data_IF_563924564424
#
_entry.id   IF_563924564424
#
_cell.length_a   1.000
_cell.length_b   1.000
_cell.length_c   1.000
_cell.angle_alpha   90.00
_cell.angle_beta   90.00
_cell.angle_gamma   90.00
#
_symmetry.space_group_name_H-M   'P 1'
#
loop_
_entity.id
_entity.type
_entity.pdbx_description
1 polymer ?
#
# COMPACT_ATOMS: atom_id res chain seq x y z
N UNK A 1 40.94 -62.01 -23.94
CA UNK A 1 39.87 -60.94 -23.91
C UNK A 1 40.55 -60.01 -22.91
N UNK A 2 40.38 -58.40 -23.39
CA UNK A 2 41.45 -57.55 -22.29
C UNK A 2 40.45 -57.03 -21.32
N UNK A 3 41.58 -56.94 -19.99
CA UNK A 3 41.45 -56.22 -18.63
C UNK A 3 40.57 -55.55 -18.68
N UNK A 4 40.03 -54.90 -17.89
CA UNK A 4 39.10 -53.44 -17.15
C UNK A 4 39.31 -53.65 -15.74
N UNK A 5 40.42 -52.53 -15.47
CA UNK A 5 40.71 -51.67 -14.01
C UNK A 5 39.73 -51.34 -14.39
N UNK A 6 38.70 -51.39 -12.84
CA UNK A 6 38.13 -50.35 -12.22
C UNK A 6 38.83 -49.73 -10.77
N UNK A 7 39.34 -48.34 -11.23
CA UNK A 7 39.68 -47.48 -10.40
C UNK A 7 38.92 -46.38 -10.39
N UNK A 8 38.39 -45.69 -9.54
CA UNK A 8 37.97 -44.11 -9.28
C UNK A 8 36.61 -44.46 -8.54
N UNK A 9 36.51 -43.91 -7.44
CA UNK A 9 37.61 -42.68 -6.47
C UNK A 9 36.56 -42.32 -5.60
N UNK A 10 36.90 -42.21 -4.41
CA UNK A 10 35.94 -41.47 -3.11
C UNK A 10 35.32 -39.99 -3.15
N UNK A 11 34.35 -39.84 -3.17
CA UNK A 11 33.87 -37.85 -3.00
C UNK A 11 32.63 -38.37 -1.99
N UNK A 12 33.17 -38.20 -1.18
CA UNK A 12 32.40 -38.04 0.62
C UNK A 12 32.00 -36.43 0.02
N UNK A 13 30.65 -36.36 0.18
CA UNK A 13 29.98 -35.53 -0.06
C UNK A 13 29.52 -34.81 1.69
N UNK A 14 30.43 -33.90 1.44
CA UNK A 14 30.07 -33.09 3.18
C UNK A 14 29.00 -32.35 3.09
N UNK A 15 28.17 -32.77 3.86
CA UNK A 15 27.15 -31.66 4.29
C UNK A 15 27.68 -30.76 5.20
N UNK A 16 27.68 -29.16 4.84
CA UNK A 16 28.00 -28.19 5.44
C UNK A 16 26.57 -27.61 5.25
N UNK A 17 25.45 -27.27 6.57
CA UNK A 17 24.65 -26.36 7.00
C UNK A 17 25.17 -25.16 7.40
N UNK A 18 25.04 -24.09 6.59
CA UNK A 18 25.33 -22.94 7.13
C UNK A 18 24.02 -22.09 6.41
N UNK A 19 22.78 -22.19 7.42
CA UNK A 19 21.91 -20.72 7.25
C UNK A 19 21.65 -20.27 8.49
N UNK A 20 22.66 -19.52 9.26
CA UNK A 20 22.10 -18.67 10.18
C UNK A 20 21.31 -17.30 9.36
N UNK A 21 20.01 -17.85 9.14
CA UNK A 21 19.04 -16.63 9.03
C UNK A 21 19.30 -15.36 9.88
N UNK A 22 19.67 -13.96 9.81
CA UNK A 22 19.93 -12.92 10.35
C UNK A 22 18.48 -12.54 10.11
N UNK A 23 17.54 -12.58 11.38
CA UNK A 23 16.39 -11.81 11.35
C UNK A 23 17.09 -10.31 11.43
N UNK A 24 17.21 -9.24 10.18
CA UNK A 24 16.87 -8.57 9.72
C UNK A 24 15.62 -8.08 9.99
N UNK A 25 14.98 -7.48 11.28
CA UNK A 25 13.96 -7.10 11.48
C UNK A 25 14.27 -5.14 11.27
N UNK A 26 14.32 -5.30 9.68
CA UNK A 26 14.22 -3.61 9.31
C UNK A 26 12.61 -3.27 8.21
N UNK A 27 11.87 -2.92 9.50
CA UNK A 27 10.58 -2.38 8.57
C UNK A 27 11.16 -1.44 7.91
N UNK A 28 11.05 -1.33 6.25
CA UNK A 28 11.13 -0.70 5.09
C UNK A 28 10.02 -0.09 4.91
N UNK A 29 9.37 0.91 5.84
CA UNK A 29 7.69 1.37 5.31
C UNK A 29 8.37 2.69 4.21
N UNK A 30 8.51 1.93 3.24
CA UNK A 30 8.74 2.79 1.75
C UNK A 30 7.49 3.43 1.51
N UNK A 31 7.56 4.96 1.69
CA UNK A 31 6.51 5.71 1.27
C UNK A 31 6.91 5.76 -0.07
N UNK A 32 5.67 5.20 -1.03
CA UNK A 32 5.59 5.06 -2.28
C UNK A 32 5.30 6.58 -2.76
N UNK A 33 5.75 6.93 -3.61
CA UNK A 33 5.47 8.29 -4.06
C UNK A 33 5.39 7.89 -5.63
N UNK A 34 4.32 8.38 -6.14
CA UNK A 34 4.12 8.19 -7.87
C UNK A 34 4.88 9.12 -8.11
N UNK A 35 5.77 8.61 -8.86
CA UNK A 35 6.92 9.50 -9.87
C UNK A 35 6.12 10.30 -11.04
N UNK A 36 5.58 11.03 -11.47
CA UNK A 36 5.03 11.85 -12.55
C UNK A 36 5.75 12.76 -12.24
N UNK A 37 6.70 13.46 -12.70
CA UNK A 37 7.52 14.87 -12.69
C UNK A 37 7.09 14.71 -14.17
N UNK A 38 6.19 16.47 -14.10
CA UNK A 38 6.12 17.16 -14.78
C UNK A 38 5.13 18.20 -14.83
N UNK A 39 5.09 19.34 -14.54
CA UNK A 39 4.21 20.79 -14.96
C UNK A 39 3.68 20.77 -13.68
N UNK A 40 3.21 22.60 -13.59
CA UNK A 40 2.90 23.18 -12.95
C UNK A 40 1.22 22.52 -12.02
N UNK A 41 1.02 22.58 -10.82
CA UNK A 41 0.36 23.42 -9.70
C UNK A 41 -1.01 22.93 -10.04
N UNK A 42 -1.41 21.56 -10.51
CA UNK A 42 -2.96 20.49 -10.40
C UNK A 42 -2.37 19.45 -10.31
N UNK A 43 -1.87 18.61 -9.01
CA UNK A 43 -1.97 17.66 -8.82
C UNK A 43 -3.18 16.69 -9.09
N UNK A 44 -2.47 15.64 -10.24
CA UNK A 44 -4.40 14.77 -11.32
C UNK A 44 -5.21 14.30 -10.18
N UNK A 45 -6.63 15.08 -10.01
CA UNK A 45 -7.48 15.09 -8.97
C UNK A 45 -7.66 13.74 -9.13
N UNK A 46 -7.29 12.85 -8.19
CA UNK A 46 -7.93 11.56 -7.49
C UNK A 46 -9.86 11.53 -7.73
N UNK A 47 -10.52 10.65 -8.58
CA UNK A 47 -11.78 10.44 -8.89
C UNK A 47 -12.38 10.25 -7.24
N UNK A 48 -11.99 9.18 -7.14
CA UNK A 48 -12.25 9.07 -5.29
C UNK A 48 -12.29 10.08 -4.33
N UNK A 49 -11.28 10.97 -4.43
CA UNK A 49 -11.07 11.85 -3.83
C UNK A 49 -12.07 13.19 -3.92
N UNK A 50 -12.48 13.26 -5.10
CA UNK A 50 -13.29 14.47 -5.68
C UNK A 50 -14.47 13.50 -5.32
N UNK A 51 -14.86 12.47 -5.62
CA UNK A 51 -16.41 11.89 -5.22
C UNK A 51 -16.72 12.17 -3.69
N UNK A 52 -15.70 12.10 -3.21
CA UNK A 52 -15.89 11.89 -1.52
C UNK A 52 -15.35 13.53 -1.31
N UNK A 53 -14.85 14.59 -1.30
CA UNK A 53 -15.00 15.93 -1.32
C UNK A 53 -16.56 16.45 -2.07
N UNK A 54 -16.95 15.74 -2.76
CA UNK A 54 -18.15 16.44 -3.47
C UNK A 54 -19.86 16.25 -2.50
N UNK A 55 -19.48 14.77 -1.98
CA UNK A 55 -20.46 14.19 -1.30
C UNK A 55 -20.42 14.76 -0.05
N UNK A 56 -19.48 14.77 0.67
CA UNK A 56 -19.36 15.14 1.97
C UNK A 56 -19.37 16.95 2.42
N UNK A 57 -20.60 16.94 2.96
CA UNK A 57 -20.91 18.18 3.72
C UNK A 57 -20.13 18.71 4.62
N UNK A 58 -19.71 19.65 5.21
CA UNK A 58 -18.82 20.19 6.44
C UNK A 58 -19.74 19.32 7.11
N UNK A 59 -18.80 18.96 8.01
CA UNK A 59 -18.78 18.08 9.91
C UNK A 59 -18.23 19.08 10.61
N UNK A 60 -18.63 19.13 12.22
CA UNK A 60 -18.12 19.67 13.13
C UNK A 60 -16.51 19.22 12.87
N UNK A 61 -15.72 19.90 13.51
CA UNK A 61 -14.03 19.32 13.49
C UNK A 61 -14.11 18.06 14.99
N UNK A 62 -13.79 17.33 14.95
CA UNK A 62 -13.24 16.10 15.75
C UNK A 62 -14.66 15.19 15.73
N UNK A 63 -14.88 15.40 14.29
CA UNK A 63 -16.54 14.23 13.59
C UNK A 63 -15.46 13.97 12.67
N UNK A 64 -15.76 12.07 12.46
CA UNK A 64 -15.39 12.01 11.03
C UNK A 64 -16.98 11.11 10.66
N UNK A 65 -16.96 10.69 9.20
CA UNK A 65 -18.04 10.41 8.17
C UNK A 65 -16.88 9.02 8.11
N UNK A 66 -18.03 7.76 7.59
CA UNK A 66 -17.35 6.95 7.06
C UNK A 66 -17.29 6.98 5.62
N UNK A 67 -16.26 6.82 4.51
CA UNK A 67 -16.40 6.82 3.03
C UNK A 67 -16.06 5.63 2.82
N UNK A 68 -16.29 4.71 3.32
CA UNK A 68 -15.99 3.00 2.92
C UNK A 68 -16.86 2.63 1.68
N UNK A 69 -17.84 3.07 1.24
CA UNK A 69 -18.97 3.21 0.26
C UNK A 69 -18.18 4.03 -1.05
N UNK A 70 -17.95 4.74 -0.79
CA UNK A 70 -17.11 5.58 -2.48
C UNK A 70 -15.84 5.17 -2.40
N UNK A 71 -15.03 4.54 -1.58
CA UNK A 71 -13.72 3.56 -2.20
C UNK A 71 -13.93 2.53 -2.14
N UNK A 72 -14.32 1.71 -1.74
CA UNK A 72 -14.49 0.51 -2.49
C UNK A 72 -15.55 0.56 -4.36
N UNK A 73 -15.93 1.23 -4.79
CA UNK A 73 -16.05 1.68 -5.66
C UNK A 73 -14.75 1.43 -6.39
N UNK A 74 -13.60 2.11 -6.19
CA UNK A 74 -12.68 2.73 -6.58
C UNK A 74 -11.72 1.49 -6.62
N UNK A 75 -11.58 0.66 -5.28
CA UNK A 75 -10.89 -0.38 -4.76
C UNK A 75 -11.34 -1.60 -4.46
N UNK A 76 -12.36 -2.17 -5.38
CA UNK A 76 -12.68 -3.89 -4.46
C UNK A 76 -12.65 -4.56 -3.82
N UNK A 77 -13.41 -4.69 -2.67
CA UNK A 77 -12.82 -6.00 -2.16
C UNK A 77 -12.47 -7.25 -2.86
N UNK A 78 -12.17 -7.72 -2.38
CA UNK A 78 -11.55 -8.88 -3.61
C UNK A 78 -10.43 -8.85 -4.60
N UNK A 79 -10.12 -7.63 -5.01
CA UNK A 79 -8.75 -6.94 -6.19
C UNK A 79 -7.51 -7.69 -5.10
N UNK A 80 -6.47 -7.59 -5.86
CA UNK A 80 -4.89 -8.61 -5.31
C UNK A 80 -4.63 -6.71 -5.08
N UNK A 81 -3.55 -7.20 -4.19
CA UNK A 81 -2.71 -6.49 -3.75
C UNK A 81 -2.22 -5.32 -4.41
N UNK A 82 -1.61 -5.81 -5.83
CA UNK A 82 -0.67 -5.60 -7.11
C UNK A 82 -2.39 -4.44 -7.82
N UNK A 83 -3.19 -4.91 -8.50
CA UNK A 83 -4.51 -4.11 -8.51
C UNK A 83 -4.95 -2.97 -7.54
N UNK A 84 -4.62 -3.19 -6.56
CA UNK A 84 -5.00 -1.81 -6.03
C UNK A 84 -3.98 -1.16 -5.67
N UNK A 85 -2.82 -1.29 -5.67
CA UNK A 85 -1.26 -0.18 -5.89
C UNK A 85 -1.25 0.39 -7.26
N UNK A 86 -1.88 -0.63 -8.05
CA UNK A 86 -1.88 0.05 -10.33
C UNK A 86 -3.13 1.24 -9.46
N UNK A 87 -3.96 0.74 -9.16
CA UNK A 87 -5.11 1.82 -8.98
C UNK A 87 -4.78 2.94 -8.44
N UNK A 88 -4.10 2.67 -7.55
CA UNK A 88 -4.08 3.68 -6.02
C UNK A 88 -2.70 4.69 -6.89
N UNK A 89 -1.86 4.59 -7.70
CA UNK A 89 -0.86 4.92 -9.11
C UNK A 89 -1.91 5.98 -10.09
N UNK A 90 -2.60 5.21 -10.63
CA UNK A 90 -3.30 5.61 -11.41
C UNK A 90 -4.24 6.97 -10.88
N UNK A 91 -4.61 6.55 -9.82
CA UNK A 91 -4.87 7.77 -9.17
C UNK A 91 -4.16 8.75 -8.57
N UNK A 92 -3.34 8.71 -8.47
CA UNK A 92 -2.19 10.00 -8.23
C UNK A 92 -1.96 9.65 -6.69
N UNK A 93 -2.32 9.00 -5.96
CA UNK A 93 -2.37 9.10 -4.13
C UNK A 93 -1.33 8.21 -4.18
N UNK A 94 -1.08 9.07 -2.73
CA UNK A 94 0.10 8.31 -1.89
C UNK A 94 -0.37 7.45 -1.34
N UNK A 95 0.80 6.35 -0.85
CA UNK A 95 0.35 5.45 -0.01
C UNK A 95 1.98 5.12 0.71
N UNK A 96 1.39 4.40 2.20
CA UNK A 96 2.33 3.66 2.42
C UNK A 96 1.95 2.29 2.91
N UNK A 97 3.02 1.11 2.88
CA UNK A 97 2.31 -0.67 2.69
C UNK A 97 3.22 -0.39 3.79
N UNK A 98 2.70 -1.59 4.97
CA UNK A 98 2.99 -1.93 6.38
C UNK A 98 2.38 -3.28 6.64
N UNK A 99 3.14 -4.36 6.00
CA UNK A 99 2.89 -6.03 5.91
C UNK A 99 2.00 -5.80 5.16
N UNK A 100 0.37 -6.27 5.56
CA UNK A 100 -0.24 -6.87 4.91
C UNK A 100 -1.82 -5.67 5.31
N UNK A 101 -1.40 -4.18 5.25
CA UNK A 101 -1.36 -2.88 5.50
C UNK A 101 -1.19 -2.23 4.49
N UNK A 102 -2.43 -1.43 3.64
CA UNK A 102 -2.13 -0.18 2.89
C UNK A 102 -2.41 1.06 3.70
N UNK A 103 -1.61 1.85 3.71
CA UNK A 103 -2.19 3.32 4.37
C UNK A 103 -2.25 4.24 3.13
N UNK A 104 -3.25 4.87 2.81
CA UNK A 104 -3.49 5.96 1.48
C UNK A 104 -4.28 7.17 2.06
N UNK A 105 -4.93 7.91 1.25
CA UNK A 105 -5.71 9.07 1.51
C UNK A 105 -5.37 10.33 1.13
N UNK A 106 -5.60 11.69 1.75
CA UNK A 106 -5.18 12.96 1.50
C UNK A 106 -5.42 13.48 2.64
N UNK A 107 -4.42 15.00 3.09
CA UNK A 107 -4.50 15.90 3.79
C UNK A 107 -3.90 17.23 3.42
N UNK A 108 -4.49 17.86 2.87
CA UNK A 108 -4.34 19.49 2.31
C UNK A 108 -2.97 20.05 3.74
N UNK A 109 -1.99 20.52 3.17
CA UNK A 109 -0.78 21.04 3.94
C UNK A 109 -1.66 22.47 3.65
N UNK A 110 -2.24 23.04 4.26
CA UNK A 110 -2.23 24.26 4.86
C UNK A 110 -2.22 25.39 6.18
N UNK A 111 -2.31 26.63 6.07
CA UNK A 111 -1.59 27.11 7.32
C UNK A 111 -2.69 26.44 8.29
N UNK A 112 -2.04 26.59 9.77
CA UNK A 112 -2.66 26.51 11.03
C UNK A 112 -3.92 26.17 11.43
N UNK A 113 -4.83 27.36 11.09
CA UNK A 113 -5.89 28.38 12.11
C UNK A 113 -7.08 27.82 10.89
N UNK A 114 -7.12 27.09 10.11
CA UNK A 114 -8.28 26.72 9.14
C UNK A 114 -8.66 24.86 9.16
N UNK A 115 -9.31 24.38 9.67
CA UNK A 115 -10.32 23.08 9.75
C UNK A 115 -9.74 22.59 8.00
N UNK A 116 -8.47 21.88 8.33
CA UNK A 116 -8.45 21.14 6.80
C UNK A 116 -9.27 19.68 6.28
N UNK A 117 -10.21 19.72 5.47
CA UNK A 117 -10.76 18.09 5.20
C UNK A 117 -9.75 17.13 4.67
N UNK A 118 -9.96 16.12 5.28
CA UNK A 118 -8.74 14.90 4.73
C UNK A 118 -9.91 13.89 4.70
N UNK A 119 -9.04 12.83 3.70
CA UNK A 119 -9.75 11.33 3.68
C UNK A 119 -8.48 10.53 4.51
N UNK A 120 -8.49 9.17 5.54
CA UNK A 120 -7.71 8.68 5.80
C UNK A 120 -8.63 7.36 5.15
N UNK A 121 -7.59 6.70 4.55
CA UNK A 121 -8.11 5.31 4.22
C UNK A 121 -6.89 4.28 4.77
N UNK A 122 -7.46 3.20 4.92
CA UNK A 122 -6.34 1.90 5.54
C UNK A 122 -7.70 1.11 4.58
N UNK A 123 -6.61 -0.48 3.87
CA UNK A 123 -6.66 -1.22 3.21
C UNK A 123 -6.27 -2.18 4.14
N UNK A 124 -7.02 -3.38 4.84
CA UNK A 124 -6.33 -4.66 4.31
C UNK A 124 -6.52 -5.52 3.79
N UNK A 125 -5.14 -6.71 3.67
CA UNK A 125 -5.13 -7.34 3.07
C UNK A 125 -5.54 -9.12 3.59
N UNK A 126 -5.84 -9.94 3.30
CA UNK A 126 -5.95 -11.17 3.79
C UNK A 126 -4.82 -11.76 3.48
N UNK A 127 -4.17 -13.35 4.23
CA UNK A 127 -2.90 -14.06 3.79
C UNK A 127 -2.86 -14.35 2.29
N UNK A 128 -3.54 -14.00 1.02
CA UNK A 128 -3.48 -14.34 0.25
C UNK A 128 -3.17 -13.13 -1.01
N UNK A 129 -3.11 -12.27 -0.08
CA UNK A 129 -2.96 -10.88 -0.85
C UNK A 129 -4.24 -10.24 -1.30
N UNK A 130 -5.52 -10.82 -0.97
CA UNK A 130 -6.48 -9.74 -1.08
C UNK A 130 -7.19 -9.03 -0.53
N UNK A 131 -7.69 -7.71 -0.73
CA UNK A 131 -8.64 -6.81 -0.32
C UNK A 131 -9.60 -7.40 0.27
N UNK A 132 -9.45 -7.12 1.74
CA UNK A 132 -10.57 -8.26 2.55
C UNK A 132 -11.47 -6.95 3.43
N UNK A 133 -10.97 -5.83 3.61
CA UNK A 133 -11.59 -4.58 4.77
C UNK A 133 -11.04 -3.37 4.09
N UNK A 134 -12.18 -2.59 4.11
CA UNK A 134 -11.65 -1.26 3.76
C UNK A 134 -12.05 -0.15 5.04
N UNK A 135 -11.04 0.17 5.74
CA UNK A 135 -11.64 1.76 6.78
C UNK A 135 -11.31 2.90 5.94
N UNK A 136 -12.12 3.71 5.94
CA UNK A 136 -12.10 4.89 5.40
C UNK A 136 -13.01 5.98 5.99
N UNK A 137 -12.02 6.95 6.30
CA UNK A 137 -12.88 8.33 7.12
C UNK A 137 -12.70 9.70 6.14
N UNK A 138 -13.59 10.48 6.38
CA UNK A 138 -13.52 11.36 5.72
C UNK A 138 -13.87 12.67 7.12
N UNK A 139 -12.70 13.82 7.95
CA UNK A 139 -12.94 14.25 8.59
C UNK A 139 -12.22 16.04 8.45
N UNK A 140 -12.28 16.47 9.50
CA UNK A 140 -11.74 18.30 9.72
C UNK A 140 -10.90 17.94 10.57
N UNK A 141 -9.57 18.09 10.63
CA UNK A 141 -8.40 18.36 11.62
C UNK A 141 -8.07 19.39 11.68
N UNK A 142 -8.17 19.72 12.83
CA UNK A 142 -7.44 21.37 13.50
C UNK A 142 -5.65 20.94 13.24
#
# INVERSE_FOLDING_TARGET
MKHSKLLILSAALSVTFLSACEVSNHENSKVQQSTLKGKDNMQPQSPMLNEIFSSEKYIRPGQSKDVNHIVSKYLPIGSSKEEVINKLNEMNQNYKEEGNIIHAGYRKKTPPMTPQAGVRITLKFNNFSYLENIDSEFSYAQ
#
